data_IF_662030038046
#
_entry.id   IF_662030038046
#
_cell.length_a   1.000
_cell.length_b   1.000
_cell.length_c   1.000
_cell.angle_alpha   90.00
_cell.angle_beta   90.00
_cell.angle_gamma   90.00
#
_symmetry.space_group_name_H-M   'P 1'
#
loop_
_entity.id
_entity.type
_entity.pdbx_description
1 polymer ?
#
# COMPACT_ATOMS: atom_id res chain seq x y z
N UNK A 1 9.24 6.29 -1.69
CA UNK A 1 8.89 5.38 -2.41
C UNK A 1 7.50 5.73 -2.85
N UNK A 2 6.50 5.46 -3.78
CA UNK A 2 5.49 5.44 -4.28
C UNK A 2 5.10 5.18 -4.82
N UNK A 3 4.20 4.21 -4.56
CA UNK A 3 3.15 3.24 -5.92
C UNK A 3 1.85 3.52 -5.69
N UNK A 4 1.19 2.75 -6.68
CA UNK A 4 -0.13 3.15 -6.94
C UNK A 4 -0.49 1.07 -7.03
N UNK A 5 -1.69 1.32 -6.12
CA UNK A 5 -2.70 -0.40 -6.14
C UNK A 5 -3.91 0.16 -6.37
N UNK A 6 -4.15 -1.03 -6.41
CA UNK A 6 -5.69 -1.57 -6.61
C UNK A 6 -6.36 -1.56 -8.12
N UNK A 7 -7.86 -0.97 -8.61
CA UNK A 7 -8.25 -1.35 -9.97
C UNK A 7 -7.65 -0.82 -10.73
N UNK A 8 -6.75 0.42 -10.75
CA UNK A 8 -5.94 1.13 -11.90
C UNK A 8 -4.84 0.01 -12.25
N UNK A 9 -4.45 0.08 -11.11
CA UNK A 9 -2.99 -1.31 -11.11
C UNK A 9 -3.36 -2.66 -11.36
N UNK A 10 -4.21 -3.14 -11.29
CA UNK A 10 -4.73 -4.47 -12.06
C UNK A 10 -5.67 -4.53 -13.41
N UNK A 11 -5.64 -3.14 -13.83
CA UNK A 11 -6.40 -2.96 -15.06
C UNK A 11 -7.77 -3.40 -14.91
N UNK A 12 -8.60 -3.31 -14.51
CA UNK A 12 -9.76 -3.43 -13.95
C UNK A 12 -10.53 -2.41 -13.73
N UNK A 13 -10.01 -0.62 -14.06
CA UNK A 13 -10.42 0.48 -13.87
C UNK A 13 -11.77 0.55 -14.79
N UNK A 14 -12.64 1.15 -13.90
CA UNK A 14 -13.85 1.73 -14.83
C UNK A 14 -13.56 3.60 -14.53
N UNK A 15 -14.09 4.19 -15.90
CA UNK A 15 -14.50 5.54 -15.77
C UNK A 15 -14.41 6.48 -14.10
N UNK A 16 -15.08 6.05 -13.43
CA UNK A 16 -15.02 6.54 -12.01
C UNK A 16 -14.10 5.97 -10.96
N UNK A 17 -13.10 5.51 -11.09
CA UNK A 17 -12.02 4.43 -10.34
C UNK A 17 -11.10 5.32 -9.93
N UNK A 18 -11.43 5.60 -8.47
CA UNK A 18 -10.17 6.25 -7.63
C UNK A 18 -9.08 5.68 -7.72
N UNK A 19 -8.26 6.41 -7.86
CA UNK A 19 -6.27 5.87 -8.01
C UNK A 19 -5.59 5.96 -6.39
N UNK A 20 -5.42 4.84 -6.17
CA UNK A 20 -5.01 4.88 -4.93
C UNK A 20 -3.50 4.94 -4.92
N UNK A 21 -2.83 5.99 -4.72
CA UNK A 21 -1.50 6.01 -4.56
C UNK A 21 -0.92 5.96 -2.87
N UNK A 22 0.53 4.90 -2.71
CA UNK A 22 0.59 4.48 -1.92
C UNK A 22 1.96 5.34 -1.50
N UNK A 23 2.46 6.15 -0.46
CA UNK A 23 3.78 7.08 0.12
C UNK A 23 4.06 5.96 1.12
N UNK A 24 5.42 6.06 0.78
CA UNK A 24 6.25 5.38 2.35
C UNK A 24 6.77 6.81 2.78
N UNK A 25 6.94 6.80 3.81
CA UNK A 25 7.53 8.55 4.58
C UNK A 25 8.86 7.70 5.67
N UNK A 26 9.45 8.20 5.69
CA UNK A 26 10.75 8.13 6.95
C UNK A 26 10.63 9.26 7.95
N UNK A 27 9.79 8.67 9.26
CA UNK A 27 9.20 9.53 10.01
C UNK A 27 8.62 9.08 11.29
N UNK A 28 8.15 9.26 11.87
CA UNK A 28 6.98 8.79 13.23
C UNK A 28 5.65 9.11 12.34
N UNK A 29 4.38 8.30 12.84
CA UNK A 29 2.99 8.23 12.24
C UNK A 29 2.08 9.73 12.18
N UNK A 30 3.04 10.78 13.12
CA UNK A 30 2.22 11.52 12.99
C UNK A 30 2.47 12.63 11.57
N UNK A 31 4.44 12.46 11.66
CA UNK A 31 4.56 13.04 10.61
C UNK A 31 4.38 12.66 9.06
N UNK A 32 4.17 11.02 9.45
CA UNK A 32 3.55 10.74 7.83
C UNK A 32 2.35 11.30 7.73
N UNK A 33 1.26 11.37 8.34
CA UNK A 33 0.27 12.13 8.38
C UNK A 33 0.10 13.63 7.84
N UNK A 34 1.02 14.09 8.73
CA UNK A 34 1.28 15.48 8.11
C UNK A 34 1.67 15.74 6.32
N UNK A 35 2.97 14.83 6.33
CA UNK A 35 3.36 14.80 5.15
C UNK A 35 2.14 14.42 4.35
N UNK A 36 1.33 13.25 4.36
CA UNK A 36 -0.42 12.66 3.28
C UNK A 36 -1.30 14.00 3.45
N UNK A 37 -1.03 14.56 4.80
CA UNK A 37 -2.36 15.87 4.51
C UNK A 37 -1.67 16.87 3.55
N UNK A 38 -0.46 17.34 3.62
CA UNK A 38 0.21 18.19 2.61
C UNK A 38 -0.06 17.74 1.01
N UNK A 39 0.07 16.35 0.66
CA UNK A 39 0.04 15.80 -0.43
C UNK A 39 -1.55 16.13 -0.67
N UNK A 40 -2.22 15.66 0.31
CA UNK A 40 -3.91 15.85 -0.23
C UNK A 40 -4.24 17.05 -0.84
N UNK A 41 -3.75 18.40 -0.44
CA UNK A 41 -3.97 19.63 0.15
C UNK A 41 -2.86 19.96 -1.84
N UNK A 42 -1.81 19.37 -2.11
CA UNK A 42 -1.00 19.84 -3.64
C UNK A 42 -2.22 19.24 -4.57
N UNK A 43 -2.56 17.87 -4.25
CA UNK A 43 -3.01 17.37 -5.36
C UNK A 43 -4.17 18.14 -5.58
N UNK A 44 -5.15 18.17 -4.77
CA UNK A 44 -6.89 18.90 -5.43
C UNK A 44 -7.53 18.25 -5.76
N UNK A 45 -7.43 16.65 -6.13
CA UNK A 45 -7.81 16.23 -6.74
C UNK A 45 -8.98 15.35 -6.05
N UNK A 46 -9.94 14.60 -6.23
CA UNK A 46 -10.69 14.07 -5.55
C UNK A 46 -10.51 12.59 -5.65
N UNK A 47 -10.30 12.30 -6.85
CA UNK A 47 -9.91 11.22 -8.00
C UNK A 47 -8.47 10.41 -7.29
N UNK A 48 -7.71 10.94 -6.49
CA UNK A 48 -6.44 10.50 -5.97
C UNK A 48 -6.62 9.95 -4.29
N UNK A 49 -6.75 8.74 -3.76
CA UNK A 49 -6.55 8.04 -2.39
C UNK A 49 -5.24 8.09 -1.82
N UNK A 50 -4.65 8.91 -0.99
CA UNK A 50 -3.32 9.06 -0.72
C UNK A 50 -3.26 8.40 0.23
N UNK A 51 -2.33 7.32 0.61
CA UNK A 51 -2.37 6.42 1.85
C UNK A 51 -0.85 6.35 2.20
N UNK A 52 -0.45 5.86 3.50
CA UNK A 52 0.56 5.68 4.01
C UNK A 52 0.88 4.34 4.42
N UNK A 53 1.87 3.93 3.62
CA UNK A 53 2.17 2.19 3.48
C UNK A 53 2.22 1.48 4.79
N UNK A 54 2.61 2.01 5.98
CA UNK A 54 3.02 1.68 7.26
C UNK A 54 1.39 2.06 8.16
N UNK A 55 0.49 2.49 7.83
CA UNK A 55 -0.73 2.50 8.31
C UNK A 55 -1.78 1.71 7.97
N UNK A 56 -1.40 1.24 6.70
CA UNK A 56 -2.18 0.00 5.52
C UNK A 56 -1.70 -1.07 6.82
N UNK A 57 -2.84 -2.13 6.88
CA UNK A 57 -3.61 -3.26 7.47
C UNK A 57 -2.39 -4.27 6.65
N UNK A 58 -1.63 -4.96 7.40
CA UNK A 58 -0.47 -5.75 6.45
C UNK A 58 -0.86 -6.79 5.34
N UNK A 59 -2.41 -7.43 5.04
CA UNK A 59 -2.93 -7.84 3.91
C UNK A 59 -2.89 -6.80 2.82
N UNK A 60 -3.19 -5.30 3.38
CA UNK A 60 -3.44 -4.50 2.26
C UNK A 60 -1.68 -4.10 1.66
N UNK A 61 -0.46 -4.05 2.64
CA UNK A 61 0.43 -3.54 1.99
C UNK A 61 0.96 -4.68 0.84
N UNK A 62 0.44 -6.10 0.91
CA UNK A 62 0.51 -6.88 0.15
C UNK A 62 0.07 -6.66 -1.43
N UNK A 63 -1.15 -5.93 -1.43
CA UNK A 63 -1.30 -5.02 -2.95
C UNK A 63 -1.08 -3.94 -3.40
N UNK A 64 -0.24 -3.76 -2.00
CA UNK A 64 0.14 -2.13 -2.61
C UNK A 64 1.47 -2.69 -3.54
N UNK A 65 2.58 -3.78 -2.71
CA UNK A 65 3.63 -4.12 -3.69
C UNK A 65 3.55 -5.19 -4.81
N UNK A 66 2.21 -5.63 -4.91
CA UNK A 66 1.83 -6.22 -6.10
C UNK A 66 1.51 -5.19 -7.36
N UNK A 67 1.13 -4.02 -7.19
CA UNK A 67 0.83 -3.10 -7.86
C UNK A 67 2.12 -1.98 -8.29
N UNK A 68 1.88 -0.91 -8.58
CA UNK A 68 2.81 -0.75 -9.71
C UNK A 68 3.67 0.20 -9.20
N UNK A 69 5.32 0.25 -8.75
CA UNK A 69 5.97 1.26 -8.70
C UNK A 69 6.30 2.57 -9.24
N UNK A 70 5.80 3.86 -8.89
CA UNK A 70 5.57 4.89 -9.40
C UNK A 70 6.95 6.04 -9.23
N UNK A 71 8.08 5.52 -8.17
CA UNK A 71 9.01 6.46 -7.85
C UNK A 71 9.09 5.59 -6.97
N UNK A 72 10.93 5.59 -6.93
CA UNK A 72 11.92 5.26 -5.90
C UNK A 72 13.56 5.72 -6.09
N UNK A 73 13.74 6.42 -5.02
CA UNK A 73 15.32 7.15 -4.95
C UNK A 73 16.26 5.81 -4.42
N UNK A 74 15.99 4.69 -4.03
CA UNK A 74 17.05 3.83 -4.01
C UNK A 74 16.00 2.37 -4.18
N UNK A 75 16.40 1.69 -5.04
CA UNK A 75 15.39 0.23 -5.53
C UNK A 75 15.75 -0.43 -4.80
N UNK A 76 16.77 -0.93 -4.17
CA UNK A 76 17.35 -2.06 -2.65
C UNK A 76 16.14 -1.47 -1.67
N UNK A 77 16.34 -0.81 -1.46
CA UNK A 77 15.23 -0.21 -0.28
C UNK A 77 13.79 -0.68 -0.39
N UNK A 78 13.36 -0.56 -1.92
CA UNK A 78 11.88 -0.81 -1.83
C UNK A 78 11.74 -2.59 -1.75
N UNK A 79 13.28 -2.85 -2.25
CA UNK A 79 12.91 -4.72 -2.60
C UNK A 79 12.81 -4.86 -0.88
N UNK A 80 14.01 -4.56 0.15
CA UNK A 80 14.19 -4.65 1.38
C UNK A 80 12.71 -4.37 1.75
N UNK A 81 12.05 -3.63 1.88
CA UNK A 81 10.35 -2.97 2.58
C UNK A 81 10.11 -4.87 1.71
N UNK A 82 9.48 -4.68 0.22
CA UNK A 82 8.48 -5.83 -0.07
C UNK A 82 8.95 -7.46 0.46
N UNK A 83 10.27 -7.61 0.33
CA UNK A 83 10.84 -8.62 1.23
C UNK A 83 10.39 -8.68 3.05
N UNK A 84 10.41 -8.03 3.41
CA UNK A 84 10.29 -8.10 4.75
C UNK A 84 8.77 -8.01 5.21
N UNK A 85 7.78 -7.25 4.30
CA UNK A 85 6.14 -7.35 4.14
C UNK A 85 5.75 -8.90 3.74
N UNK A 86 6.33 -9.28 2.71
CA UNK A 86 5.94 -10.48 2.01
C UNK A 86 6.37 -11.94 3.55
N UNK A 87 7.66 -11.53 3.86
CA UNK A 87 8.09 -12.63 4.83
C UNK A 87 7.26 -12.57 6.80
N UNK A 88 6.91 -11.26 6.53
CA UNK A 88 5.66 -10.58 7.99
C UNK A 88 4.29 -11.36 7.64
N UNK A 89 3.98 -11.43 5.97
CA UNK A 89 3.01 -12.16 5.68
C UNK A 89 2.20 -12.83 5.72
N UNK A 90 3.22 -14.11 5.22
CA UNK A 90 3.34 -14.99 5.10
C UNK A 90 2.99 -15.81 6.74
N UNK A 91 3.80 -15.76 7.23
CA UNK A 91 3.31 -15.79 9.37
C UNK A 91 2.43 -15.40 9.72
N UNK A 92 1.54 -14.21 8.98
CA UNK A 92 0.39 -14.03 9.12
C UNK A 92 -0.61 -14.38 8.67
N UNK A 93 -0.27 -15.01 7.75
CA UNK A 93 -1.62 -15.28 6.21
C UNK A 93 -2.22 -16.48 6.70
N UNK A 94 -1.88 -17.69 7.41
CA UNK A 94 -2.86 -18.83 8.23
C UNK A 94 -4.15 -18.54 8.73
N UNK A 95 -3.34 -17.64 10.00
CA UNK A 95 -4.53 -17.04 10.93
C UNK A 95 -5.49 -15.88 9.91
N UNK A 96 -4.96 -15.03 9.02
CA UNK A 96 -6.03 -14.02 8.01
C UNK A 96 -6.83 -14.87 7.38
N UNK A 97 -6.63 -16.02 6.59
CA UNK A 97 -7.15 -17.26 5.45
C UNK A 97 -8.56 -18.01 6.73
N UNK A 98 -8.06 -18.41 7.50
CA UNK A 98 -8.89 -18.51 8.56
C UNK A 98 -9.98 -17.68 9.21
N UNK A 99 -10.08 -16.80 9.20
CA UNK A 99 -10.56 -15.48 9.72
C UNK A 99 -11.77 -15.26 8.66
N UNK A 100 -11.02 -15.33 7.61
CA UNK A 100 -11.97 -14.92 6.51
C UNK A 100 -12.52 -16.24 5.62
N UNK A 101 -12.32 -17.03 5.90
CA UNK A 101 -13.13 -18.33 6.12
C UNK A 101 -12.36 -19.02 4.40
N UNK A 102 -11.45 -18.41 3.86
CA UNK A 102 -10.32 -18.99 3.13
C UNK A 102 -10.09 -20.63 3.11
N UNK A 103 -8.91 -20.69 4.40
CA UNK A 103 -8.55 -21.36 4.11
C UNK A 103 -8.77 -22.26 5.96
N UNK A 104 -9.16 -23.35 6.64
CA UNK A 104 -9.07 -23.51 7.94
C UNK A 104 -7.91 -23.68 8.59
N UNK A 105 -7.45 -23.26 10.17
CA UNK A 105 -6.06 -23.39 10.23
C UNK A 105 -5.96 -25.13 10.25
N UNK A 106 -5.34 -25.86 10.15
CA UNK A 106 -5.19 -27.50 10.26
C UNK A 106 -3.86 -27.44 11.64
#
# INVERSE_FOLDING_TARGET
MSGAYGSVAAGQARDDSDLDLCLWYDGDATEAERFRFACIKELSDSRYDILIFFHLPLYIRIEVIRGRLLYAKDLRFVYDIAYRTIREFDYFKHRFYDYIGKEAMV
#
